data_IF_897303890448
#
_entry.id   IF_897303890448
#
_cell.length_a   1.000
_cell.length_b   1.000
_cell.length_c   1.000
_cell.angle_alpha   90.00
_cell.angle_beta   90.00
_cell.angle_gamma   90.00
#
_symmetry.space_group_name_H-M   'P 1'
#
loop_
_entity.id
_entity.type
_entity.pdbx_description
1 polymer ?
#
# COMPACT_ATOMS: atom_id res chain seq x y z
N UNK A 1 -80.29 -12.95 -1.83
CA UNK A 1 -80.49 -11.41 -2.35
C UNK A 1 -80.64 -10.63 -1.11
N UNK A 2 -80.74 -9.39 -1.22
CA UNK A 2 -81.23 -8.15 -0.47
C UNK A 2 -79.44 -7.68 0.74
N UNK A 3 -79.46 -6.54 -0.66
CA UNK A 3 -79.20 -5.10 0.48
C UNK A 3 -78.22 -4.46 0.69
N UNK A 4 -77.34 -3.79 0.46
CA UNK A 4 -76.91 -2.65 1.34
C UNK A 4 -77.90 -1.73 1.88
N UNK A 5 -77.28 -0.92 2.93
CA UNK A 5 -78.07 -0.05 3.45
C UNK A 5 -76.66 1.02 3.26
N UNK A 6 -76.47 2.62 2.57
CA UNK A 6 -76.00 3.47 2.87
C UNK A 6 -75.99 4.16 4.42
N UNK A 7 -74.75 4.45 4.54
CA UNK A 7 -74.58 5.78 5.50
C UNK A 7 -73.68 6.83 5.45
N UNK A 8 -73.74 8.27 4.73
CA UNK A 8 -74.31 8.91 5.86
C UNK A 8 -73.03 9.42 6.34
N UNK A 9 -71.83 10.62 5.66
CA UNK A 9 -71.08 11.18 6.23
C UNK A 9 -71.34 12.34 6.82
N UNK A 10 -71.34 12.68 7.91
CA UNK A 10 -71.70 14.03 8.68
C UNK A 10 -70.10 14.95 8.57
N UNK A 11 -70.37 16.26 8.35
CA UNK A 11 -69.19 16.85 8.24
C UNK A 11 -68.63 17.43 9.92
N UNK A 12 -67.26 17.05 9.60
CA UNK A 12 -66.61 17.73 11.69
C UNK A 12 -66.23 19.55 11.65
N UNK A 13 -66.79 20.30 12.47
CA UNK A 13 -66.03 21.59 12.50
C UNK A 13 -64.40 21.42 12.62
N UNK A 14 -63.81 22.54 11.62
CA UNK A 14 -62.79 22.98 11.82
C UNK A 14 -61.87 23.46 13.08
N UNK A 15 -61.33 22.95 13.55
CA UNK A 15 -60.38 23.39 14.82
C UNK A 15 -59.15 24.42 14.72
N UNK A 16 -60.43 25.67 15.03
CA UNK A 16 -59.44 26.91 15.65
C UNK A 16 -58.02 26.74 15.79
N UNK A 17 -57.22 27.52 14.83
CA UNK A 17 -55.63 27.85 15.45
C UNK A 17 -55.53 28.53 16.65
N UNK A 18 -54.91 28.08 17.60
CA UNK A 18 -54.27 29.04 18.71
C UNK A 18 -52.81 28.80 18.64
N UNK A 19 -52.16 30.10 18.48
CA UNK A 19 -50.61 30.34 18.54
C UNK A 19 -49.69 29.80 18.93
N UNK A 20 -49.04 28.63 18.64
CA UNK A 20 -47.69 27.72 19.60
C UNK A 20 -46.83 29.06 19.80
N UNK A 21 -46.34 29.37 21.26
CA UNK A 21 -44.86 30.05 21.28
C UNK A 21 -44.22 29.58 20.45
N UNK A 22 -43.01 30.44 20.01
CA UNK A 22 -42.07 30.31 19.29
C UNK A 22 -41.15 29.64 20.57
N UNK A 23 -40.83 28.25 20.38
CA UNK A 23 -39.43 27.94 20.83
C UNK A 23 -38.25 28.33 19.87
N UNK A 24 -37.74 28.99 20.14
CA UNK A 24 -36.19 29.50 19.70
C UNK A 24 -35.43 28.01 19.84
N UNK A 25 -34.60 27.52 18.73
CA UNK A 25 -33.91 26.28 19.21
C UNK A 25 -32.65 26.77 19.43
N UNK A 26 -32.13 26.45 20.46
CA UNK A 26 -30.89 26.77 21.62
C UNK A 26 -29.59 26.09 20.63
N UNK A 27 -28.99 26.58 19.97
CA UNK A 27 -27.90 25.74 19.29
C UNK A 27 -27.18 24.97 20.22
N UNK A 28 -27.24 23.93 19.57
CA UNK A 28 -26.80 22.56 20.10
C UNK A 28 -25.46 22.20 19.82
N UNK A 29 -24.40 22.49 20.59
CA UNK A 29 -23.23 22.92 20.05
C UNK A 29 -22.73 21.40 20.67
N UNK A 30 -23.07 20.32 19.45
CA UNK A 30 -22.42 18.99 19.25
C UNK A 30 -20.92 19.54 19.17
N UNK A 31 -20.37 18.68 20.17
CA UNK A 31 -19.03 18.19 19.92
C UNK A 31 -17.77 17.68 18.63
N UNK A 32 -17.31 18.76 18.24
CA UNK A 32 -16.52 18.28 16.48
C UNK A 32 -15.94 17.09 17.03
N UNK A 33 -16.18 15.42 16.29
CA UNK A 33 -15.78 14.60 16.94
C UNK A 33 -14.07 14.93 16.57
N UNK A 34 -13.48 14.77 17.84
CA UNK A 34 -11.64 14.87 17.82
C UNK A 34 -11.11 14.68 16.71
N UNK A 35 -10.29 15.16 15.92
CA UNK A 35 -9.72 14.86 14.57
C UNK A 35 -8.95 13.79 14.97
N UNK A 36 -9.72 12.29 14.17
CA UNK A 36 -8.87 11.23 14.91
C UNK A 36 -7.51 11.05 14.23
N UNK A 37 -6.41 11.51 15.57
CA UNK A 37 -4.79 11.54 15.13
C UNK A 37 -4.55 11.17 13.65
N UNK A 38 -3.66 11.87 13.15
CA UNK A 38 -2.79 11.59 11.82
C UNK A 38 -1.94 10.54 12.05
N UNK A 39 -1.99 9.69 10.89
CA UNK A 39 -1.43 8.05 11.30
C UNK A 39 -0.01 8.65 11.36
N UNK A 40 0.73 8.50 12.48
CA UNK A 40 1.94 8.36 12.51
C UNK A 40 2.77 7.71 11.58
N UNK A 41 3.62 8.62 10.74
CA UNK A 41 4.23 7.95 9.63
C UNK A 41 5.01 6.86 9.83
N UNK A 42 5.11 5.46 9.01
CA UNK A 42 5.60 3.83 9.61
C UNK A 42 7.03 4.19 9.41
N UNK A 43 7.68 5.55 8.49
CA UNK A 43 8.88 5.26 7.95
C UNK A 43 9.20 6.91 8.23
N UNK A 44 10.76 6.62 8.64
CA UNK A 44 11.39 8.24 9.36
C UNK A 44 12.57 8.52 8.48
N UNK A 45 13.02 8.95 7.11
CA UNK A 45 14.12 9.50 6.75
C UNK A 45 15.33 9.59 7.32
N UNK A 46 16.81 9.45 7.63
CA UNK A 46 17.77 10.71 8.34
C UNK A 46 18.76 10.89 7.39
N UNK A 47 18.24 12.13 7.03
CA UNK A 47 19.20 12.55 5.66
C UNK A 47 20.52 13.26 5.93
N UNK A 48 20.55 13.15 7.42
CA UNK A 48 22.61 12.63 8.13
C UNK A 48 23.31 11.96 8.19
N UNK A 49 21.97 10.68 7.65
CA UNK A 49 22.85 9.42 8.20
C UNK A 49 23.14 9.13 6.03
N UNK A 50 22.73 9.90 5.09
CA UNK A 50 22.75 9.83 3.84
C UNK A 50 21.72 9.45 3.25
N UNK A 51 21.23 9.16 1.84
CA UNK A 51 20.24 8.23 1.36
C UNK A 51 19.98 7.03 1.72
N UNK A 52 18.88 6.79 1.68
CA UNK A 52 18.32 5.35 2.32
C UNK A 52 18.80 4.23 1.37
N UNK A 53 20.11 3.57 2.19
CA UNK A 53 20.52 1.98 1.58
C UNK A 53 19.95 0.97 1.91
N UNK A 54 19.78 -0.21 1.00
CA UNK A 54 19.59 -1.77 1.46
C UNK A 54 20.95 -2.47 1.41
N UNK A 55 21.96 -2.93 1.82
CA UNK A 55 22.99 -3.68 2.26
C UNK A 55 22.40 -5.53 2.70
N UNK A 56 22.44 -5.98 1.03
CA UNK A 56 22.52 -7.71 0.52
C UNK A 56 23.99 -8.40 0.97
N UNK A 57 24.44 -9.26 2.01
CA UNK A 57 25.73 -9.61 1.92
C UNK A 57 26.61 -8.37 1.76
N UNK A 58 27.20 -8.64 0.67
CA UNK A 58 28.42 -7.31 0.07
C UNK A 58 27.73 -6.62 -0.53
N UNK A 59 26.74 -6.68 -1.45
CA UNK A 59 25.87 -5.59 -2.09
C UNK A 59 25.19 -4.81 -1.40
N UNK A 60 25.36 -3.39 -2.30
CA UNK A 60 25.00 -2.37 -1.46
C UNK A 60 23.75 -1.56 -2.50
N UNK A 61 22.86 -1.09 -2.34
CA UNK A 61 22.17 -0.33 -3.32
C UNK A 61 21.67 0.91 -2.11
N UNK A 62 21.44 2.04 -3.16
CA UNK A 62 21.11 3.53 -2.84
C UNK A 62 19.36 2.99 -3.20
N UNK A 63 18.68 3.18 -1.97
CA UNK A 63 16.79 2.68 -2.37
C UNK A 63 16.00 3.82 -2.30
N UNK A 64 15.50 3.63 -3.64
CA UNK A 64 14.15 4.26 -3.34
C UNK A 64 12.74 3.93 -2.65
N UNK A 65 11.96 4.33 -1.91
CA UNK A 65 11.24 3.42 -0.63
C UNK A 65 9.76 3.42 -1.15
N UNK A 66 9.33 2.59 -1.42
CA UNK A 66 7.85 2.58 -1.34
C UNK A 66 7.06 1.61 -0.48
N UNK A 67 6.50 2.51 0.44
CA UNK A 67 5.78 2.33 1.62
C UNK A 67 4.41 2.87 1.72
N UNK A 68 3.84 3.53 0.93
CA UNK A 68 2.20 3.89 0.93
C UNK A 68 1.57 2.79 0.16
N UNK A 69 0.34 2.59 -0.36
CA UNK A 69 -0.49 1.91 -1.14
C UNK A 69 -0.36 1.94 -2.53
N UNK A 70 -0.23 3.72 -2.79
CA UNK A 70 0.13 4.56 -3.72
C UNK A 70 1.63 3.91 -4.29
N UNK A 71 2.22 4.40 -3.58
CA UNK A 71 4.24 4.14 -4.01
C UNK A 71 4.12 2.68 -4.42
N UNK A 72 3.50 1.97 -3.76
CA UNK A 72 3.82 0.21 -4.11
C UNK A 72 3.20 -0.64 -5.49
N UNK A 73 1.50 0.76 -5.74
CA UNK A 73 0.98 0.41 -7.14
C UNK A 73 1.96 0.89 -8.11
N UNK A 74 2.70 1.99 -7.96
CA UNK A 74 3.23 2.80 -8.65
C UNK A 74 4.71 2.35 -9.47
N UNK A 75 5.09 1.68 -8.48
CA UNK A 75 6.72 0.81 -8.40
C UNK A 75 7.31 1.47 -9.15
N UNK A 76 8.28 0.81 -9.98
CA UNK A 76 8.93 1.46 -11.35
C UNK A 76 8.44 1.34 -12.19
N UNK A 77 6.88 1.23 -12.59
CA UNK A 77 5.87 1.43 -13.85
C UNK A 77 6.55 2.58 -14.71
N UNK A 78 6.34 2.24 -15.65
CA UNK A 78 6.57 3.59 -16.86
C UNK A 78 7.75 3.94 -16.95
N UNK A 79 8.69 3.97 -16.23
CA UNK A 79 10.42 4.38 -16.08
C UNK A 79 11.21 3.66 -17.03
N UNK A 80 12.31 4.85 -17.57
CA UNK A 80 12.84 3.93 -18.74
C UNK A 80 14.09 2.68 -18.11
N UNK A 81 14.34 3.51 -17.16
CA UNK A 81 15.77 2.56 -16.62
C UNK A 81 15.80 2.85 -15.37
N UNK A 82 16.58 2.21 -14.26
CA UNK A 82 17.16 1.92 -12.91
C UNK A 82 18.76 2.23 -13.17
N UNK A 83 19.16 2.75 -12.06
CA UNK A 83 20.53 2.93 -11.93
C UNK A 83 21.13 1.37 -11.54
N UNK A 84 22.18 0.84 -11.90
CA UNK A 84 22.90 -0.19 -11.73
C UNK A 84 22.84 -0.37 -10.13
N UNK A 85 23.64 0.56 -9.65
CA UNK A 85 23.65 0.48 -7.59
C UNK A 85 22.24 1.35 -7.39
N UNK A 86 21.34 1.13 -7.58
CA UNK A 86 19.89 1.24 -7.35
C UNK A 86 19.05 0.52 -6.89
N UNK A 87 18.06 1.01 -6.11
CA UNK A 87 16.61 -0.25 -6.25
C UNK A 87 15.51 0.13 -5.75
N UNK A 88 14.87 -0.50 -5.79
CA UNK A 88 13.36 -0.45 -4.85
C UNK A 88 13.03 -0.80 -3.70
N UNK A 89 12.99 -0.37 -2.54
CA UNK A 89 12.64 -0.84 -1.43
C UNK A 89 10.97 -1.26 -1.25
N UNK A 90 10.36 -2.05 -1.20
CA UNK A 90 9.12 -1.66 -1.00
C UNK A 90 8.79 -2.88 0.39
N UNK A 91 7.77 -1.93 1.41
CA UNK A 91 7.78 -2.49 2.48
C UNK A 91 6.67 -2.40 2.81
N UNK A 92 6.02 -3.47 3.62
CA UNK A 92 4.71 -3.83 4.19
C UNK A 92 4.80 -3.74 5.84
N UNK A 93 3.72 -3.34 6.27
CA UNK A 93 2.96 -3.09 7.75
C UNK A 93 3.30 -4.16 8.80
N UNK A 94 3.21 -5.47 7.64
CA UNK A 94 2.81 -6.77 8.65
C UNK A 94 3.60 -8.15 7.75
N UNK A 95 4.07 -9.09 8.05
CA UNK A 95 4.54 -9.86 6.92
C UNK A 95 3.65 -11.09 6.62
N UNK A 96 3.47 -10.97 5.37
CA UNK A 96 2.94 -11.41 4.00
C UNK A 96 3.25 -12.14 2.88
N UNK A 97 2.57 -12.91 2.00
CA UNK A 97 2.94 -13.56 0.75
C UNK A 97 2.20 -11.86 -0.44
N UNK A 98 3.41 -10.88 -0.65
CA UNK A 98 2.76 -10.11 -1.41
C UNK A 98 2.86 -10.45 -2.88
N UNK A 99 1.91 -10.23 -3.83
CA UNK A 99 1.74 -10.29 -5.39
C UNK A 99 1.92 -9.18 -6.34
N UNK A 100 3.01 -9.52 -6.55
CA UNK A 100 3.42 -8.19 -7.94
C UNK A 100 3.38 -8.76 -9.21
N UNK A 101 3.73 -7.75 -10.19
CA UNK A 101 3.37 -7.98 -11.85
C UNK A 101 4.20 -7.18 -12.16
N UNK A 102 4.57 -7.12 -13.50
CA UNK A 102 5.48 -6.02 -14.18
C UNK A 102 4.07 -5.11 -15.45
N UNK A 103 3.26 -4.59 -14.85
CA UNK A 103 2.39 -4.21 -15.60
C UNK A 103 3.21 -2.42 -16.10
N UNK A 104 2.88 -2.27 -17.01
CA UNK A 104 4.24 -1.20 -17.27
C UNK A 104 5.30 -0.75 -17.30
N UNK A 105 5.85 -1.67 -16.87
CA UNK A 105 7.36 -2.04 -16.72
C UNK A 105 8.04 -2.34 -18.26
N UNK A 106 9.00 -1.14 -18.74
CA UNK A 106 10.03 -1.37 -19.48
C UNK A 106 11.14 -2.16 -19.43
N UNK A 107 11.92 -2.36 -18.60
CA UNK A 107 13.01 -3.35 -18.18
C UNK A 107 12.27 -4.13 -17.08
N UNK A 108 13.29 -5.44 -17.35
CA UNK A 108 13.36 -6.60 -16.67
C UNK A 108 13.82 -6.30 -15.00
N UNK A 109 13.58 -6.85 -14.13
CA UNK A 109 13.93 -7.14 -12.85
C UNK A 109 14.50 -8.10 -12.20
N UNK A 110 14.97 -8.05 -11.14
CA UNK A 110 15.53 -9.20 -10.16
C UNK A 110 14.40 -9.11 -9.04
N UNK A 111 13.81 -9.63 -8.22
CA UNK A 111 13.20 -9.43 -7.34
C UNK A 111 13.73 -10.15 -5.91
N UNK A 112 13.89 -9.58 -4.76
CA UNK A 112 14.78 -9.91 -3.72
C UNK A 112 13.68 -9.85 -2.52
N UNK A 113 13.40 -11.20 -2.07
CA UNK A 113 12.26 -11.06 -1.19
C UNK A 113 12.77 -11.37 0.18
N UNK A 114 12.07 -10.40 1.34
CA UNK A 114 13.32 -10.15 2.39
C UNK A 114 12.29 -10.93 3.83
N UNK A 115 12.87 -11.41 4.54
CA UNK A 115 11.70 -11.82 5.51
C UNK A 115 11.75 -10.74 6.83
N UNK A 116 10.94 -11.13 7.76
CA UNK A 116 10.97 -10.04 8.69
C UNK A 116 12.24 -10.45 9.94
N UNK A 117 12.97 -11.40 9.50
CA UNK A 117 14.25 -11.78 10.40
C UNK A 117 15.41 -11.49 9.89
N UNK A 118 15.26 -10.28 8.27
CA UNK A 118 16.21 -9.91 7.80
C UNK A 118 17.08 -10.89 7.06
N UNK A 119 16.53 -11.37 6.92
CA UNK A 119 17.40 -12.95 5.82
C UNK A 119 16.58 -12.65 4.24
N UNK A 120 16.88 -12.91 3.10
CA UNK A 120 16.82 -12.85 1.80
C UNK A 120 15.97 -14.16 1.87
N UNK A 121 14.56 -14.18 1.91
CA UNK A 121 14.04 -15.75 1.75
C UNK A 121 13.60 -16.09 0.42
N UNK A 122 13.34 -15.54 -0.45
CA UNK A 122 13.14 -15.80 -1.59
C UNK A 122 13.55 -15.20 -3.00
N UNK A 123 14.40 -15.20 -3.69
CA UNK A 123 14.67 -14.87 -5.00
C UNK A 123 13.62 -15.12 -6.59
N UNK A 124 13.36 -14.03 -7.03
CA UNK A 124 12.52 -14.39 -8.37
C UNK A 124 13.68 -13.67 -9.53
N UNK A 125 14.61 -14.06 -10.09
CA UNK A 125 15.35 -13.76 -11.21
C UNK A 125 14.90 -13.17 -12.23
N UNK A 126 15.22 -12.36 -13.04
CA UNK A 126 15.41 -11.88 -14.68
C UNK A 126 13.70 -11.90 -14.66
N UNK A 127 12.51 -11.47 -14.22
CA UNK A 127 11.18 -11.02 -14.30
C UNK A 127 11.14 -10.28 -15.35
N UNK A 128 10.25 -10.76 -16.45
CA UNK A 128 10.40 -10.05 -17.37
C UNK A 128 10.04 -8.66 -17.29
N UNK A 129 10.00 -7.71 -17.81
CA UNK A 129 9.23 -6.53 -18.51
C UNK A 129 8.23 -7.51 -19.53
N UNK A 130 6.75 -6.50 -19.09
CA UNK A 130 5.69 -6.23 -20.07
C UNK A 130 6.23 -6.32 -21.95
N UNK A 131 5.71 -7.30 -22.49
CA UNK A 131 6.58 -7.28 -23.57
C UNK A 131 5.16 -6.55 -24.26
N UNK A 132 5.67 -5.97 -25.90
CA UNK A 132 5.04 -5.21 -26.64
C UNK A 132 3.48 -5.97 -26.79
N UNK A 133 2.17 -5.19 -26.84
CA UNK A 133 1.14 -5.95 -26.99
C UNK A 133 0.45 -6.83 -25.92
N UNK A 134 1.55 -6.83 -25.00
CA UNK A 134 0.37 -7.77 -24.13
C UNK A 134 0.04 -7.18 -22.75
N UNK A 135 -1.36 -8.47 -23.20
CA UNK A 135 -2.42 -7.48 -22.16
C UNK A 135 -2.45 -7.39 -20.54
N UNK A 136 -2.58 -6.62 -19.58
CA UNK A 136 -2.88 -6.41 -18.62
C UNK A 136 -3.41 -8.21 -17.98
N UNK A 137 -4.45 -8.51 -18.17
CA UNK A 137 -4.98 -9.24 -18.05
C UNK A 137 -3.91 -11.15 -18.36
N UNK A 138 -2.72 -11.12 -18.95
CA UNK A 138 -1.71 -12.35 -19.89
C UNK A 138 -0.91 -11.57 -18.68
N UNK A 139 -0.76 -10.68 -17.79
CA UNK A 139 1.11 -10.93 -17.30
C UNK A 139 0.92 -12.01 -16.11
N UNK A 140 1.87 -12.41 -15.71
CA UNK A 140 2.27 -13.69 -14.89
C UNK A 140 2.48 -12.53 -13.26
N UNK A 141 2.43 -13.36 -12.10
CA UNK A 141 2.01 -13.20 -10.75
C UNK A 141 2.70 -13.48 -10.18
N UNK A 142 4.06 -12.71 -9.39
CA UNK A 142 4.81 -13.11 -8.67
C UNK A 142 4.97 -13.04 -7.52
N UNK A 143 4.87 -14.21 -6.71
CA UNK A 143 4.14 -13.99 -5.10
C UNK A 143 5.96 -14.90 -4.46
N UNK A 144 6.68 -14.51 -2.95
CA UNK A 144 7.15 -15.09 -2.70
C UNK A 144 7.16 -17.00 -2.02
N UNK A 145 7.11 -17.80 -1.62
CA UNK A 145 7.08 -19.02 -0.99
C UNK A 145 6.75 -18.71 0.37
N UNK A 146 7.20 -17.65 0.95
CA UNK A 146 6.98 -17.33 2.68
C UNK A 146 6.45 -15.88 3.09
N UNK A 147 5.95 -15.75 4.04
CA UNK A 147 5.70 -14.69 4.14
C UNK A 147 6.81 -13.26 4.57
N UNK A 148 6.52 -12.30 3.84
CA UNK A 148 7.92 -11.62 3.71
C UNK A 148 7.79 -9.61 4.46
N UNK A 149 8.71 -9.27 4.76
CA UNK A 149 8.21 -7.58 5.62
C UNK A 149 8.74 -6.64 4.12
N UNK A 150 10.06 -7.21 3.23
CA UNK A 150 10.21 -6.47 2.31
C UNK A 150 10.33 -6.95 0.92
N UNK A 151 10.25 -6.19 -0.33
CA UNK A 151 10.96 -6.87 -1.90
C UNK A 151 12.00 -5.49 -1.75
N UNK A 152 12.99 -6.00 -2.08
CA UNK A 152 14.06 -4.93 -3.38
C UNK A 152 13.74 -5.44 -4.36
N UNK A 153 13.74 -4.93 -5.72
CA UNK A 153 13.58 -4.86 -6.76
C UNK A 153 14.87 -3.97 -7.65
N UNK A 154 15.74 -4.72 -8.07
CA UNK A 154 16.74 -4.37 -8.73
C UNK A 154 16.70 -4.58 -10.32
N UNK A 155 17.85 -4.52 -11.36
CA UNK A 155 18.07 -4.59 -12.11
C UNK A 155 17.93 -6.08 -12.39
N UNK A 156 17.45 -6.81 -13.73
CA UNK A 156 17.88 -8.22 -13.83
C UNK A 156 18.65 -8.46 -14.07
N UNK A 157 19.38 -10.08 -13.47
CA UNK A 157 20.47 -10.95 -13.37
C UNK A 157 21.76 -9.97 -12.57
N UNK A 158 21.62 -9.10 -11.62
CA UNK A 158 22.17 -8.79 -10.45
C UNK A 158 22.46 -8.95 -9.58
N UNK A 159 21.34 -9.76 -8.51
CA UNK A 159 21.20 -10.72 -7.63
C UNK A 159 22.76 -11.63 -8.14
N UNK A 160 22.60 -12.39 -9.20
CA UNK A 160 22.94 -13.54 -9.83
C UNK A 160 24.59 -12.87 -9.93
N UNK A 161 25.01 -11.58 -10.70
CA UNK A 161 26.17 -11.11 -10.88
C UNK A 161 27.18 -10.73 -9.52
N UNK A 162 25.84 -10.32 -8.22
CA UNK A 162 26.82 -10.08 -7.09
C UNK A 162 26.54 -10.73 -6.04
N UNK A 163 26.36 -12.40 -6.56
CA UNK A 163 26.60 -13.45 -5.40
C UNK A 163 25.45 -13.55 -4.49
N UNK A 164 24.21 -12.46 -4.74
CA UNK A 164 22.83 -12.65 -3.82
C UNK A 164 22.22 -13.66 -3.94
N UNK A 165 22.35 -14.36 -2.38
CA UNK A 165 21.73 -15.94 -2.42
C UNK A 165 20.50 -15.97 -1.05
N UNK A 166 19.74 -17.05 -1.11
CA UNK A 166 18.82 -16.90 0.00
C UNK A 166 19.61 -17.36 1.11
N UNK A 167 19.29 -16.58 2.25
CA UNK A 167 20.13 -16.53 3.53
C UNK A 167 20.69 -15.77 3.76
N UNK A 168 21.13 -14.63 3.25
CA UNK A 168 21.90 -13.74 3.00
C UNK A 168 21.27 -12.70 4.26
N UNK A 169 22.08 -11.67 4.81
CA UNK A 169 21.80 -10.69 5.61
C UNK A 169 21.85 -9.86 5.03
N UNK A 170 20.39 -9.36 5.64
CA UNK A 170 20.10 -7.73 5.43
C UNK A 170 19.84 -6.35 6.25
N UNK A 171 20.60 -5.46 6.01
CA UNK A 171 20.69 -4.26 6.52
C UNK A 171 20.52 -2.87 6.08
N UNK A 172 19.77 -2.16 6.89
CA UNK A 172 19.16 -0.74 6.37
C UNK A 172 20.05 0.15 6.65
N UNK A 173 19.84 1.88 6.07
CA UNK A 173 20.75 2.67 7.18
C UNK A 173 20.34 4.17 5.93
N UNK A 174 20.13 4.94 6.66
CA UNK A 174 19.87 6.33 5.96
C UNK A 174 18.13 6.50 6.21
N UNK A 175 17.43 5.16 6.86
CA UNK A 175 16.04 5.70 7.63
C UNK A 175 15.61 4.44 8.61
N UNK A 176 14.48 5.00 9.20
CA UNK A 176 14.32 4.05 10.15
C UNK A 176 12.36 3.52 10.32
N UNK A 177 12.10 3.04 11.11
CA UNK A 177 10.45 2.93 11.03
C UNK A 177 10.23 2.19 12.68
N UNK A 178 8.65 2.71 12.88
CA UNK A 178 8.01 2.57 13.79
C UNK A 178 7.80 1.06 14.56
N UNK A 179 8.56 -0.12 13.45
CA UNK A 179 8.37 -1.52 13.13
C UNK A 179 9.66 -2.19 13.20
N UNK A 180 9.68 -3.11 12.78
CA UNK A 180 11.05 -4.16 12.19
C UNK A 180 11.65 -3.22 11.41
N UNK A 181 12.66 -2.96 11.06
CA UNK A 181 13.73 -2.24 10.22
C UNK A 181 14.75 -2.99 10.59
N UNK A 182 15.67 -3.75 9.59
CA UNK A 182 17.00 -4.18 9.20
C UNK A 182 18.14 -3.98 9.58
N UNK A 183 18.37 -4.21 10.93
CA UNK A 183 19.41 -3.45 11.67
C UNK A 183 20.96 -4.19 11.57
#
# INVERSE_FOLDING_TARGET
MTNTPRSSSTPTPLPTHTPQPTFTPEPTTTPIPEASPTPEPFIYLRPDEGPPRVNVGNAVFDAELAFTPEDRTQGLSDRESLPQTTGMLFIFEEARTPTFWMYHMRFDLDFVWIGEDCIVADIHHNVPRQADGQQPSDLPRYSPNVDVLYNLEINAGRAEELGIEIGDKVTFSGFSGTGAVCQ
#
